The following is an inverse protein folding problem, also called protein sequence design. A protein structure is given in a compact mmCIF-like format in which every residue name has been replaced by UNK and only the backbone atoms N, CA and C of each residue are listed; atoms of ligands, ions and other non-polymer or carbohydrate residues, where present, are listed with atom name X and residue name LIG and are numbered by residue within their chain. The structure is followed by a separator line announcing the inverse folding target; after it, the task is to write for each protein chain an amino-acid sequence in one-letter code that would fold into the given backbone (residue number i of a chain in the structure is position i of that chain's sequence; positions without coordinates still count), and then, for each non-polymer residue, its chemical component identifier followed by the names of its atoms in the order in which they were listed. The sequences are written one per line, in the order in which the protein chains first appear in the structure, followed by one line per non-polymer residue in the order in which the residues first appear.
data_IF_913128657197
#
_entry.id   IF_913128657197
#
_cell.length_a   1.000
_cell.length_b   1.000
_cell.length_c   1.000
_cell.angle_alpha   90.00
_cell.angle_beta   90.00
_cell.angle_gamma   90.00
#
_symmetry.space_group_name_H-M   'P 1'
#
loop_
_entity.id
_entity.type
_entity.pdbx_description
1 polymer ?
#
# COMPACT_ATOMS: atom_id res chain seq x y z
N UNK A 1 25.55 -38.25 42.37
CA UNK A 1 26.41 -37.08 41.88
C UNK A 1 25.69 -37.23 40.44
N UNK A 2 24.31 -36.52 40.58
CA UNK A 2 23.93 -36.05 39.52
C UNK A 2 24.87 -34.52 39.03
N UNK A 3 24.72 -34.00 37.24
CA UNK A 3 25.20 -33.03 36.94
C UNK A 3 25.47 -32.37 36.07
N UNK A 4 24.20 -32.94 34.86
CA UNK A 4 24.03 -31.18 33.99
C UNK A 4 24.75 -31.21 32.99
N UNK A 5 24.76 -31.71 31.79
CA UNK A 5 25.11 -31.15 30.30
C UNK A 5 24.29 -31.10 29.61
N UNK A 6 22.63 -30.97 29.93
CA UNK A 6 21.46 -30.45 28.92
C UNK A 6 22.19 -29.02 28.85
N UNK A 7 22.32 -28.56 27.59
CA UNK A 7 22.30 -27.20 26.59
C UNK A 7 23.29 -27.47 25.22
N UNK A 8 22.31 -27.69 24.02
CA UNK A 8 22.35 -26.79 23.03
C UNK A 8 22.10 -27.80 21.72
N UNK A 9 20.44 -27.83 21.90
CA UNK A 9 19.94 -28.51 21.08
C UNK A 9 18.68 -27.45 20.41
N UNK A 10 18.90 -26.36 19.67
CA UNK A 10 18.29 -24.94 19.52
C UNK A 10 18.69 -24.72 17.79
N UNK A 11 18.14 -24.78 16.89
CA UNK A 11 17.68 -23.77 15.70
C UNK A 11 18.89 -23.95 14.42
N UNK A 12 18.49 -25.13 13.71
CA UNK A 12 18.46 -25.63 12.64
C UNK A 12 17.68 -25.53 11.70
N UNK A 13 16.17 -25.43 12.35
CA UNK A 13 14.98 -25.58 11.46
C UNK A 13 14.24 -23.97 10.72
N UNK A 14 15.20 -23.17 10.35
CA UNK A 14 14.25 -21.72 10.21
C UNK A 14 14.96 -21.13 8.96
N UNK A 15 15.77 -21.70 8.04
CA UNK A 15 16.79 -20.73 7.35
C UNK A 15 15.75 -21.46 5.67
N UNK A 16 15.06 -22.47 5.88
CA UNK A 16 14.45 -22.40 4.36
C UNK A 16 13.34 -21.64 4.29
N UNK A 17 12.22 -21.62 5.05
CA UNK A 17 10.88 -20.80 4.60
C UNK A 17 11.31 -19.97 3.95
N UNK A 18 12.34 -18.89 4.21
CA UNK A 18 12.33 -17.58 3.84
C UNK A 18 12.91 -17.29 2.38
N UNK A 19 13.68 -18.30 2.20
CA UNK A 19 13.75 -18.07 0.62
C UNK A 19 13.24 -18.50 -0.64
N UNK A 20 12.17 -19.58 -0.18
CA UNK A 20 11.70 -19.98 -0.99
C UNK A 20 10.06 -19.62 -1.33
N UNK A 21 10.06 -18.69 -0.23
CA UNK A 21 8.77 -17.59 -0.36
C UNK A 21 9.02 -16.12 -1.14
N UNK A 22 10.38 -16.09 -1.12
CA UNK A 22 11.20 -14.65 -1.96
C UNK A 22 11.26 -15.13 -3.20
N UNK A 23 11.59 -16.87 -3.78
CA UNK A 23 11.92 -16.94 -4.85
C UNK A 23 9.76 -17.10 -5.54
N UNK A 24 8.97 -17.35 -5.29
CA UNK A 24 7.78 -17.32 -5.69
C UNK A 24 7.23 -15.97 -5.86
N UNK A 25 7.55 -14.99 -4.85
CA UNK A 25 7.18 -13.70 -4.81
C UNK A 25 8.25 -12.77 -5.90
N UNK A 26 9.17 -12.94 -5.92
CA UNK A 26 10.27 -12.77 -6.98
C UNK A 26 9.74 -12.90 -8.45
N UNK A 27 8.64 -14.38 -8.71
CA UNK A 27 8.44 -14.70 -10.04
C UNK A 27 7.73 -13.62 -10.65
N UNK A 28 6.51 -12.22 -9.63
CA UNK A 28 6.27 -11.67 -10.24
C UNK A 28 6.31 -10.25 -10.21
N UNK A 29 7.09 -10.04 -9.19
CA UNK A 29 7.76 -8.73 -9.32
C UNK A 29 9.55 -8.76 -9.95
N UNK A 30 9.35 -8.51 -11.08
CA UNK A 30 11.06 -7.86 -11.33
C UNK A 30 11.20 -6.89 -11.14
N UNK A 31 12.50 -5.62 -9.85
CA UNK A 31 12.52 -5.00 -9.78
C UNK A 31 13.05 -4.29 -10.75
N UNK A 32 12.94 -2.72 -11.37
CA UNK A 32 13.45 -1.94 -11.85
C UNK A 32 14.03 -0.70 -11.40
N UNK A 33 15.05 0.02 -11.87
CA UNK A 33 15.92 0.76 -11.40
C UNK A 33 14.36 1.89 -11.44
N UNK A 34 14.46 2.99 -10.31
CA UNK A 34 13.45 3.83 -10.27
C UNK A 34 14.05 5.13 -11.27
N UNK A 35 13.13 5.17 -12.24
CA UNK A 35 12.97 6.54 -13.41
C UNK A 35 12.14 7.44 -12.63
N UNK A 36 12.39 8.52 -12.35
CA UNK A 36 11.56 9.29 -12.05
C UNK A 36 10.50 10.23 -13.26
N UNK A 37 9.30 10.48 -12.99
CA UNK A 37 8.76 11.18 -13.62
C UNK A 37 9.48 12.36 -14.47
N UNK A 38 9.38 12.75 -15.92
CA UNK A 38 9.95 14.14 -16.78
C UNK A 38 9.55 15.39 -15.85
N UNK A 39 8.72 15.60 -15.19
CA UNK A 39 8.26 16.76 -14.40
C UNK A 39 8.68 16.51 -13.24
N UNK A 40 9.38 15.02 -12.59
CA UNK A 40 9.02 15.17 -11.03
C UNK A 40 11.18 14.98 -10.24
N UNK A 41 11.86 15.60 -11.74
CA UNK A 41 13.00 15.93 -11.88
C UNK A 41 13.47 16.17 -10.29
N UNK A 42 12.72 16.94 -9.25
CA UNK A 42 13.52 17.49 -7.84
C UNK A 42 12.36 16.78 -7.26
N UNK A 43 12.85 16.19 -5.65
CA UNK A 43 12.31 16.12 -4.94
C UNK A 43 10.91 16.80 -4.43
N UNK A 44 11.53 18.27 -4.47
CA UNK A 44 10.27 18.85 -3.49
C UNK A 44 8.78 19.36 -4.78
N UNK A 45 8.98 18.98 -5.91
CA UNK A 45 8.20 19.32 -6.58
C UNK A 45 6.60 18.58 -6.70
N UNK A 46 7.04 17.27 -5.90
CA UNK A 46 5.70 16.93 -5.13
C UNK A 46 5.38 17.32 -4.38
N UNK A 47 5.84 17.78 -3.65
CA UNK A 47 5.51 18.96 -2.34
C UNK A 47 4.85 19.58 -2.79
N UNK A 48 5.18 20.68 -3.68
CA UNK A 48 4.40 22.17 -3.74
C UNK A 48 3.79 21.47 -4.89
N UNK A 49 3.61 20.42 -5.65
CA UNK A 49 2.12 20.16 -6.99
C UNK A 49 0.85 20.46 -6.10
N UNK A 50 0.72 19.91 -4.77
CA UNK A 50 -0.55 19.87 -3.65
C UNK A 50 -0.57 21.58 -3.47
N UNK A 51 0.12 22.31 -3.70
CA UNK A 51 -0.16 24.02 -3.14
C UNK A 51 -1.04 24.78 -5.08
N UNK A 52 -0.44 24.43 -5.93
CA UNK A 52 -0.68 24.39 -7.24
C UNK A 52 -2.12 23.66 -7.74
N UNK A 53 -2.50 22.42 -7.24
CA UNK A 53 -3.68 21.99 -7.59
C UNK A 53 -4.85 22.19 -6.70
N UNK A 54 -6.07 23.28 -7.05
CA UNK A 54 -6.96 23.23 -6.19
C UNK A 54 -7.98 22.49 -5.86
N UNK A 55 -8.46 22.03 -4.79
CA UNK A 55 -8.70 20.73 -4.40
C UNK A 55 -10.33 21.18 -4.87
N UNK A 56 -10.95 20.79 -5.93
CA UNK A 56 -12.48 20.67 -6.45
C UNK A 56 -13.65 20.20 -5.28
N UNK A 57 -14.60 21.01 -5.53
CA UNK A 57 -15.84 20.67 -4.22
C UNK A 57 -16.05 18.82 -4.27
N UNK A 58 -16.34 18.12 -3.34
CA UNK A 58 -16.38 16.87 -3.17
C UNK A 58 -17.53 16.55 -4.67
N UNK A 59 -17.06 15.54 -5.40
CA UNK A 59 -18.12 14.88 -6.21
C UNK A 59 -18.94 13.78 -5.38
N UNK A 60 -20.13 13.23 -5.78
CA UNK A 60 -20.92 12.58 -5.28
C UNK A 60 -20.07 11.10 -4.84
N UNK A 61 -19.75 11.30 -3.64
CA UNK A 61 -19.18 9.81 -3.48
C UNK A 61 -19.85 9.10 -2.81
N UNK A 62 -19.73 7.89 -2.81
CA UNK A 62 -20.52 6.43 -3.04
C UNK A 62 -19.65 5.50 -2.15
N UNK A 63 -19.86 5.79 -0.63
CA UNK A 63 -18.97 4.81 0.41
C UNK A 63 -19.65 3.03 0.19
N UNK A 64 -19.05 2.08 -0.13
CA UNK A 64 -19.12 0.53 0.30
C UNK A 64 -18.41 0.24 0.96
N UNK A 65 -19.04 -0.33 1.67
CA UNK A 65 -18.53 -1.24 3.36
C UNK A 65 -18.35 -2.84 2.07
N UNK A 66 -17.46 -3.61 1.69
CA UNK A 66 -16.89 -4.95 1.94
C UNK A 66 -16.48 -5.55 2.83
N UNK A 67 -17.03 -6.70 4.09
CA UNK A 67 -16.71 -7.21 4.36
C UNK A 67 -15.86 -8.82 4.06
N UNK A 68 -15.10 -8.77 4.93
CA UNK A 68 -13.56 -9.34 4.33
C UNK A 68 -13.90 -11.62 4.97
N UNK A 69 -13.48 -12.23 4.22
CA UNK A 69 -13.66 -13.54 5.17
C UNK A 69 -12.89 -13.98 6.79
N UNK A 70 -12.46 -13.03 6.55
CA UNK A 70 -11.99 -13.27 8.57
C UNK A 70 -12.91 -12.07 9.39
N UNK A 71 -13.41 -11.55 8.49
CA UNK A 71 -14.52 -11.25 9.26
C UNK A 71 -13.93 -9.20 9.90
N UNK A 72 -13.31 -8.78 9.16
CA UNK A 72 -12.96 -7.46 9.09
C UNK A 72 -13.63 -6.30 8.09
N UNK A 73 -13.22 -5.71 7.47
CA UNK A 73 -13.85 -5.16 6.63
C UNK A 73 -13.06 -3.62 5.71
N UNK A 74 -13.52 -3.70 4.40
CA UNK A 74 -13.04 -2.32 3.78
C UNK A 74 -13.80 -1.23 3.25
N UNK A 75 -13.43 0.11 3.80
CA UNK A 75 -14.37 0.63 3.35
C UNK A 75 -13.78 1.39 1.95
N UNK A 76 -14.66 1.39 1.21
CA UNK A 76 -13.85 1.75 -0.73
C UNK A 76 -14.82 2.96 -0.71
N UNK A 77 -14.40 4.35 -1.08
CA UNK A 77 -15.45 5.47 -1.82
C UNK A 77 -14.77 5.35 -2.71
N UNK A 78 -16.51 5.32 -3.98
CA UNK A 78 -15.91 4.92 -5.07
C UNK A 78 -16.85 6.59 -5.78
N UNK A 79 -16.16 7.40 -6.88
CA UNK A 79 -16.57 8.63 -7.81
C UNK A 79 -16.76 7.69 -9.33
N UNK A 80 -17.84 7.76 -9.28
CA UNK A 80 -18.26 7.65 -10.74
C UNK A 80 -17.84 8.47 -11.33
N UNK A 81 -17.34 7.76 -12.78
CA UNK A 81 -16.58 8.17 -13.75
C UNK A 81 -18.01 8.94 -14.69
N UNK A 82 -17.65 10.03 -15.79
CA UNK A 82 -18.51 10.43 -16.24
C UNK A 82 -18.62 9.72 -17.67
N UNK A 83 -17.62 8.88 -18.27
CA UNK A 83 -18.11 8.37 -19.26
C UNK A 83 -17.63 6.90 -19.60
N UNK A 84 -17.97 5.69 -19.90
CA UNK A 84 -18.35 4.69 -19.85
C UNK A 84 -16.80 4.42 -20.22
N UNK A 85 -15.71 4.57 -20.50
CA UNK A 85 -14.43 4.63 -21.26
C UNK A 85 -12.97 4.80 -19.80
N UNK A 86 -13.49 4.60 -18.94
CA UNK A 86 -12.67 5.21 -17.89
C UNK A 86 -11.32 4.01 -17.48
N UNK A 87 -9.82 4.52 -17.28
CA UNK A 87 -9.09 3.82 -16.43
C UNK A 87 -9.47 3.88 -14.97
N UNK A 88 -9.68 2.82 -14.10
CA UNK A 88 -10.04 2.40 -12.79
C UNK A 88 -8.57 3.30 -12.07
N UNK A 89 -8.82 3.88 -11.24
CA UNK A 89 -7.52 4.45 -10.15
C UNK A 89 -8.18 4.07 -8.63
N UNK A 90 -6.98 3.23 -8.35
CA UNK A 90 -7.41 3.02 -7.09
C UNK A 90 -6.11 3.57 -6.43
N UNK A 91 -6.68 4.44 -5.27
CA UNK A 91 -6.14 5.16 -4.45
C UNK A 91 -6.28 4.85 -2.75
N UNK A 92 -5.21 4.38 -2.05
CA UNK A 92 -5.27 3.80 -0.85
C UNK A 92 -4.58 4.69 0.04
N UNK A 93 -5.60 5.39 0.96
CA UNK A 93 -4.57 5.90 1.93
C UNK A 93 -3.84 5.48 2.91
N UNK A 94 -2.94 6.82 3.61
CA UNK A 94 -1.76 5.81 5.06
C UNK A 94 -3.23 5.04 5.96
N UNK A 95 -2.22 4.10 7.33
CA UNK A 95 -3.37 3.90 8.17
C UNK A 95 -4.12 4.75 9.30
N UNK A 96 -4.24 5.86 8.76
CA UNK A 96 -5.36 6.95 9.72
C UNK A 96 -6.02 8.27 9.01
N UNK A 97 -5.72 8.14 7.54
CA UNK A 97 -6.82 9.09 6.83
C UNK A 97 -7.44 8.21 6.09
N UNK A 98 -8.50 9.47 5.71
CA UNK A 98 -9.71 8.88 4.79
C UNK A 98 -10.06 10.34 3.80
N UNK A 99 -10.74 9.34 2.90
CA UNK A 99 -11.11 10.56 1.58
C UNK A 99 -11.82 11.73 1.70
N UNK A 100 -12.29 11.97 3.32
CA UNK A 100 -12.68 13.29 3.57
C UNK A 100 -11.52 14.01 4.44
N UNK A 101 -10.13 13.70 4.35
CA UNK A 101 -9.38 14.13 4.95
C UNK A 101 -8.40 15.57 4.06
N UNK A 102 -9.02 16.31 4.38
CA UNK A 102 -8.22 17.64 3.65
C UNK A 102 -7.28 18.01 4.07
N UNK A 103 -6.39 18.30 3.35
CA UNK A 103 -4.92 19.17 3.88
C UNK A 103 -5.52 20.54 4.32
N UNK A 104 -4.98 20.92 5.43
CA UNK A 104 -6.09 22.32 5.95
C UNK A 104 -4.81 23.55 4.82
N UNK A 105 -5.75 24.27 4.30
CA UNK A 105 -5.08 25.58 3.28
C UNK A 105 -4.07 26.14 4.13
#
# INVERSE_FOLDING_TARGET
MEGVSKTIEKNRGRRGTRRVLSDEVGKYFKPRTFEPAWWAWNAHIQTLASYFIPTRAHARERRVRLNTPDGDFIDVDILDGTTKRDTAVLVCHGLESSAASSLPR
#
